data_IF_871954538131
#
_entry.id   IF_871954538131
#
_cell.length_a   1.000
_cell.length_b   1.000
_cell.length_c   1.000
_cell.angle_alpha   90.00
_cell.angle_beta   90.00
_cell.angle_gamma   90.00
#
_symmetry.space_group_name_H-M   'P 1'
#
loop_
_entity.id
_entity.type
_entity.pdbx_description
1 polymer ?
#
# COMPACT_ATOMS: atom_id res chain seq x y z
N UNK A 1 10.93 -14.82 0.99
CA UNK A 1 10.46 -13.07 1.30
C UNK A 1 9.54 -13.35 2.12
N UNK A 2 9.14 -12.21 3.60
CA UNK A 2 8.01 -11.85 4.49
C UNK A 2 7.55 -11.18 3.81
N UNK A 3 6.22 -11.17 4.13
CA UNK A 3 5.85 -9.80 3.60
C UNK A 3 4.39 -9.19 4.26
N UNK A 4 4.85 -7.69 4.42
CA UNK A 4 4.27 -6.79 5.37
C UNK A 4 2.79 -5.89 4.29
N UNK A 5 1.67 -6.67 4.02
CA UNK A 5 0.83 -6.17 3.34
C UNK A 5 -0.41 -5.46 4.02
N UNK A 6 -0.21 -3.82 3.34
CA UNK A 6 -0.68 -2.66 4.03
C UNK A 6 -1.84 -2.17 2.55
N UNK A 7 -3.05 -2.07 3.50
CA UNK A 7 -4.32 -1.41 3.06
C UNK A 7 -4.91 -3.00 2.71
N UNK A 8 -4.54 -4.23 2.92
CA UNK A 8 -4.29 -5.64 2.39
C UNK A 8 -5.89 -5.74 1.36
N UNK A 9 -6.69 -4.84 1.66
CA UNK A 9 -8.38 -5.14 1.34
C UNK A 9 -8.73 -6.85 1.63
N UNK A 10 -9.28 -7.46 0.16
CA UNK A 10 -9.50 -8.90 0.62
C UNK A 10 -7.79 -10.00 0.53
N UNK A 11 -6.61 -9.29 0.70
CA UNK A 11 -5.52 -9.81 0.29
C UNK A 11 -5.07 -10.36 -1.39
N UNK A 12 -5.24 -9.42 -1.95
CA UNK A 12 -4.67 -9.53 -3.42
C UNK A 12 -3.39 -9.55 -3.58
N UNK A 13 -2.65 -8.95 -2.99
CA UNK A 13 -1.12 -8.95 -3.25
C UNK A 13 -0.63 -10.26 -2.44
N UNK A 14 -1.37 -10.42 -1.76
CA UNK A 14 -0.86 -11.59 -0.46
C UNK A 14 -0.93 -13.13 -1.38
N UNK A 15 -2.24 -13.32 -1.77
CA UNK A 15 -2.73 -14.43 -2.95
C UNK A 15 -1.65 -14.45 -3.83
N UNK A 16 -1.63 -13.20 -4.53
CA UNK A 16 -0.47 -13.26 -5.71
C UNK A 16 0.46 -13.67 -5.71
N UNK A 17 1.16 -13.14 -4.65
CA UNK A 17 2.41 -13.26 -4.23
C UNK A 17 3.20 -14.36 -3.77
N UNK A 18 1.92 -14.99 -3.03
CA UNK A 18 2.25 -16.31 -2.42
C UNK A 18 1.76 -17.34 -3.87
N UNK A 19 1.65 -17.50 -4.08
CA UNK A 19 1.31 -18.41 -5.11
C UNK A 19 2.93 -18.44 -6.08
N UNK A 20 3.48 -17.79 -5.96
CA UNK A 20 4.83 -18.10 -6.77
C UNK A 20 6.09 -19.10 -6.04
N UNK A 21 5.36 -19.28 -4.44
CA UNK A 21 6.23 -20.27 -3.81
C UNK A 21 7.36 -19.36 -2.98
N UNK A 22 7.91 -18.17 -3.44
CA UNK A 22 8.74 -17.13 -3.06
C UNK A 22 8.23 -15.99 -1.90
N UNK A 23 7.24 -15.97 -1.75
CA UNK A 23 7.17 -15.27 -0.70
C UNK A 23 5.94 -15.78 0.23
N UNK A 24 5.63 -14.90 1.75
CA UNK A 24 4.63 -15.44 2.99
C UNK A 24 4.62 -14.25 3.16
N UNK A 25 2.97 -13.83 3.66
CA UNK A 25 2.86 -12.87 4.38
C UNK A 25 2.69 -13.44 5.84
N UNK A 26 3.05 -11.98 6.79
CA UNK A 26 3.32 -12.14 8.13
C UNK A 26 2.60 -11.01 8.86
N UNK A 27 2.02 -10.60 8.11
CA UNK A 27 0.99 -9.08 8.72
C UNK A 27 0.45 -8.70 7.87
N UNK A 28 -0.91 -7.98 8.30
CA UNK A 28 -2.26 -7.51 7.71
C UNK A 28 -1.95 -6.13 8.33
N UNK A 29 -2.32 -5.68 7.35
CA UNK A 29 -3.08 -3.47 7.83
C UNK A 29 -4.26 -3.61 7.22
N UNK A 30 -5.99 -3.58 7.74
CA UNK A 30 -7.02 -3.29 6.84
C UNK A 30 -7.77 -3.13 8.15
N UNK A 31 -8.36 -1.90 8.18
CA UNK A 31 -9.57 -1.55 8.74
C UNK A 31 -10.50 -1.41 8.44
N UNK A 32 -10.65 -2.34 7.15
CA UNK A 32 -12.50 -2.19 6.99
C UNK A 32 -12.85 -3.98 7.41
N UNK A 33 -13.78 -3.84 8.72
CA UNK A 33 -14.48 -4.99 9.55
C UNK A 33 -14.86 -6.61 8.28
N UNK A 34 -15.25 -6.20 7.29
CA UNK A 34 -15.77 -6.83 6.11
C UNK A 34 -14.25 -7.96 5.61
N UNK A 35 -13.85 -6.99 5.02
CA UNK A 35 -12.35 -7.45 4.28
C UNK A 35 -11.20 -8.13 5.52
N UNK A 36 -11.11 -7.79 6.68
CA UNK A 36 -10.65 -8.61 7.75
C UNK A 36 -11.31 -9.92 8.16
N UNK A 37 -12.86 -10.18 7.98
CA UNK A 37 -13.45 -11.42 7.92
C UNK A 37 -12.59 -11.97 7.14
N UNK A 38 -13.01 -11.70 5.50
CA UNK A 38 -12.39 -12.80 4.27
C UNK A 38 -10.59 -13.00 4.53
N UNK A 39 -10.08 -11.81 4.92
CA UNK A 39 -8.69 -12.26 5.33
C UNK A 39 -8.48 -13.18 6.18
N UNK A 40 -9.33 -13.13 7.50
CA UNK A 40 -9.29 -14.41 8.89
C UNK A 40 -10.08 -15.60 7.94
N UNK A 41 -10.42 -15.66 7.06
CA UNK A 41 -11.05 -16.74 6.56
C UNK A 41 -10.10 -17.96 5.51
N UNK A 42 -9.34 -16.81 4.52
CA UNK A 42 -8.19 -17.22 3.79
C UNK A 42 -7.04 -17.11 3.93
N UNK A 43 -6.60 -16.59 4.95
CA UNK A 43 -4.99 -16.23 5.50
C UNK A 43 -4.99 -16.75 7.26
N UNK A 44 -5.39 -17.90 7.64
CA UNK A 44 -5.70 -18.70 9.04
C UNK A 44 -4.38 -17.63 9.87
N UNK A 45 -4.59 -17.28 10.96
CA UNK A 45 -3.16 -17.12 11.45
C UNK A 45 -2.19 -16.48 11.34
N UNK A 46 -2.09 -15.41 10.40
CA UNK A 46 -1.94 -14.18 9.85
C UNK A 46 -2.86 -13.22 10.59
N UNK A 47 -1.64 -12.37 11.27
CA UNK A 47 -2.36 -11.37 12.46
C UNK A 47 -2.70 -9.88 11.19
N UNK A 48 -3.94 -9.24 11.80
CA UNK A 48 -4.67 -8.60 11.39
C UNK A 48 -4.64 -6.99 12.02
N UNK A 49 -3.82 -6.01 11.86
CA UNK A 49 -3.76 -4.60 12.76
C UNK A 49 -4.70 -3.63 11.80
N UNK A 50 -5.37 -3.42 12.89
CA UNK A 50 -7.15 -2.56 12.11
C UNK A 50 -7.06 -0.39 11.60
N UNK A 51 -5.59 -0.21 11.93
CA UNK A 51 -5.30 1.37 11.76
C UNK A 51 -4.04 1.19 11.45
N UNK A 52 -3.54 1.89 10.16
CA UNK A 52 -2.05 2.26 10.11
C UNK A 52 -1.58 3.08 10.35
N UNK A 53 -2.55 4.61 11.19
CA UNK A 53 -2.33 5.13 11.94
C UNK A 53 -1.09 4.55 13.68
N UNK A 54 -1.77 3.56 13.95
CA UNK A 54 -1.27 2.80 15.37
C UNK A 54 -0.63 1.70 15.05
N UNK A 55 -0.45 1.13 13.20
CA UNK A 55 0.23 0.40 13.31
C UNK A 55 1.73 0.66 13.55
N UNK A 56 2.65 -0.13 13.94
CA UNK A 56 4.32 0.40 14.08
C UNK A 56 5.04 -0.48 12.67
N UNK A 57 6.18 -0.21 12.29
CA UNK A 57 6.86 -1.09 11.44
C UNK A 57 7.15 -2.85 11.97
N UNK A 58 6.81 -3.24 11.29
CA UNK A 58 7.36 -4.74 11.10
C UNK A 58 8.41 -5.80 10.74
N UNK A 59 9.25 -6.52 10.85
CA UNK A 59 10.02 -7.28 10.71
C UNK A 59 9.94 -8.27 9.05
N UNK A 60 10.06 -6.99 8.07
CA UNK A 60 9.35 -7.95 6.90
C UNK A 60 10.72 -7.48 5.51
N UNK A 61 10.63 -8.50 4.45
CA UNK A 61 11.31 -8.19 3.15
C UNK A 61 10.79 -7.00 2.54
N UNK A 62 9.44 -7.11 2.48
CA UNK A 62 8.51 -6.25 1.57
C UNK A 62 7.75 -5.75 2.06
N UNK A 63 7.34 -4.57 1.58
CA UNK A 63 5.87 -4.29 1.82
C UNK A 63 5.33 -3.80 0.73
N UNK A 64 4.32 -4.21 0.91
CA UNK A 64 3.09 -4.07 -0.31
C UNK A 64 1.76 -3.57 0.31
N UNK A 65 1.33 -2.35 -0.73
CA UNK A 65 -0.25 -1.79 -0.54
C UNK A 65 -0.71 -1.25 -1.52
N UNK A 66 -2.15 -1.15 -1.35
CA UNK A 66 -2.61 -0.09 -2.32
C UNK A 66 -3.14 1.09 -1.47
N UNK A 67 -2.13 2.26 -1.61
CA UNK A 67 -2.53 3.21 -0.44
C UNK A 67 -4.06 4.23 -1.10
N UNK A 68 -4.57 4.54 0.03
CA UNK A 68 -5.54 5.34 -1.11
C UNK A 68 -5.34 6.82 -1.46
N UNK A 69 -5.37 7.13 -2.49
CA UNK A 69 -5.27 8.31 -2.99
C UNK A 69 -6.36 9.37 -3.43
N UNK A 70 -6.95 10.08 -3.07
CA UNK A 70 -8.15 10.83 -3.39
C UNK A 70 -7.52 12.37 -3.69
N UNK A 71 -8.27 13.14 -4.98
CA UNK A 71 -7.41 14.36 -5.72
C UNK A 71 -7.72 15.22 -4.56
N UNK A 72 -7.11 16.43 -4.17
CA UNK A 72 -7.83 17.12 -3.63
C UNK A 72 -8.23 18.02 -4.03
N UNK A 73 -9.93 18.20 -2.90
CA UNK A 73 -10.75 19.37 -4.25
C UNK A 73 -10.21 20.85 -4.25
N UNK A 74 -10.04 20.97 -5.25
CA UNK A 74 -9.66 22.57 -5.33
C UNK A 74 -9.88 23.82 -4.60
N UNK A 75 -10.73 23.42 -3.65
CA UNK A 75 -11.68 24.59 -2.57
C UNK A 75 -11.38 24.86 -1.21
N UNK A 76 -10.15 24.43 -0.98
CA UNK A 76 -9.63 24.18 0.40
C UNK A 76 -8.00 23.77 0.45
N UNK A 77 -7.35 25.02 -0.18
CA UNK A 77 -5.96 24.25 0.10
C UNK A 77 -4.92 24.58 1.59
N UNK A 78 -5.87 24.82 2.56
CA UNK A 78 -5.07 24.41 3.76
C UNK A 78 -5.74 23.18 4.33
N UNK A 79 -6.87 22.64 4.31
CA UNK A 79 -7.39 21.40 4.71
C UNK A 79 -6.74 19.85 4.40
N UNK A 80 -6.20 20.28 2.88
CA UNK A 80 -5.77 18.94 2.12
C UNK A 80 -5.11 17.94 3.09
N UNK A 81 -4.18 18.51 3.92
CA UNK A 81 -2.96 17.64 4.55
C UNK A 81 -3.45 17.03 6.14
N UNK A 82 -5.06 17.36 6.33
CA UNK A 82 -5.74 16.64 7.05
C UNK A 82 -6.67 15.87 7.29
N UNK A 83 -6.68 15.38 4.80
CA UNK A 83 -7.89 14.28 4.90
C UNK A 83 -8.04 13.06 4.90
N UNK A 84 -8.28 12.40 5.56
CA UNK A 84 -8.08 10.84 6.13
C UNK A 84 -8.33 9.79 5.14
N UNK A 85 -8.37 10.37 4.01
CA UNK A 85 -8.18 9.75 2.79
C UNK A 85 -6.84 9.72 1.31
N UNK A 86 -5.72 10.80 2.48
CA UNK A 86 -4.36 10.37 1.74
C UNK A 86 -3.75 9.45 2.66
N UNK A 87 -3.51 8.46 2.74
CA UNK A 87 -2.57 7.80 3.30
C UNK A 87 -1.38 7.48 2.67
N UNK A 88 -0.54 8.03 1.89
CA UNK A 88 0.32 7.71 1.73
C UNK A 88 1.46 8.08 2.58
N UNK A 89 1.40 9.19 3.85
CA UNK A 89 2.03 9.45 4.88
C UNK A 89 2.57 8.57 5.74
N UNK A 90 1.21 7.57 6.17
CA UNK A 90 1.26 6.55 6.96
C UNK A 90 2.00 5.63 6.40
N UNK A 91 1.82 5.21 5.11
CA UNK A 91 2.61 3.95 4.51
C UNK A 91 4.21 4.21 4.47
N UNK A 92 4.40 5.47 4.46
CA UNK A 92 5.84 5.51 4.20
C UNK A 92 6.41 5.88 5.39
N UNK A 93 5.95 6.40 6.94
CA UNK A 93 5.91 6.42 7.95
C UNK A 93 6.41 4.64 8.26
N UNK A 94 5.46 3.82 7.70
CA UNK A 94 5.79 2.32 7.96
C UNK A 94 6.72 1.65 7.26
N UNK A 95 6.99 2.43 6.39
CA UNK A 95 8.48 1.70 5.37
C UNK A 95 9.62 2.54 6.02
N UNK A 96 9.67 3.60 6.57
CA UNK A 96 10.88 3.95 7.39
C UNK A 96 11.01 3.25 8.10
N UNK A 97 10.21 2.77 9.24
CA UNK A 97 10.29 2.10 10.32
C UNK A 97 10.44 0.58 10.25
N UNK A 98 10.18 -0.58 8.97
CA UNK A 98 10.32 -1.65 8.76
C UNK A 98 11.66 -1.77 8.03
N UNK A 99 11.77 -0.84 7.56
CA UNK A 99 13.21 -0.81 6.42
C UNK A 99 13.44 -2.09 5.21
N UNK A 100 12.10 -2.09 4.86
CA UNK A 100 12.51 -3.37 3.95
C UNK A 100 12.96 -3.29 2.85
N UNK A 101 13.54 -4.13 2.18
CA UNK A 101 14.49 -4.59 0.88
C UNK A 101 13.58 -4.32 -0.18
N UNK A 102 12.04 -4.51 -0.39
CA UNK A 102 11.45 -3.74 -1.32
C UNK A 102 10.30 -3.10 -0.96
N UNK A 103 9.73 -2.50 -1.92
CA UNK A 103 8.59 -1.82 -1.71
C UNK A 103 7.73 -1.99 -2.89
N UNK A 104 6.49 -2.15 -2.96
CA UNK A 104 5.73 -2.26 -4.28
C UNK A 104 4.41 -1.40 -3.33
N UNK A 105 4.42 -0.89 -4.02
CA UNK A 105 3.04 0.44 -4.33
C UNK A 105 2.29 0.35 -5.39
N UNK A 106 0.71 -0.15 -5.36
CA UNK A 106 -0.95 0.30 -6.14
C UNK A 106 -0.83 1.28 -6.11
N UNK A 107 -1.55 2.44 -6.98
CA UNK A 107 -2.99 3.11 -7.03
C UNK A 107 -3.16 3.36 -8.22
N UNK A 108 -4.74 4.01 -8.67
CA UNK A 108 -5.15 4.26 -9.59
C UNK A 108 -4.39 4.89 -10.93
N UNK A 109 -4.26 4.57 -12.01
CA UNK A 109 -3.84 5.39 -12.89
C UNK A 109 -3.98 7.03 -13.01
N UNK A 110 -5.32 7.62 -12.33
CA UNK A 110 -5.31 8.89 -11.75
C UNK A 110 -4.34 9.54 -11.30
N UNK A 111 -3.18 8.75 -10.26
CA UNK A 111 -2.37 9.51 -9.57
C UNK A 111 -0.95 10.04 -10.08
N UNK A 112 -1.02 9.61 -11.75
CA UNK A 112 -0.49 10.47 -12.70
C UNK A 112 -0.55 11.72 -13.11
N UNK A 113 -2.08 12.36 -12.80
CA UNK A 113 -2.50 13.82 -13.21
C UNK A 113 -3.20 14.27 -12.18
N UNK A 114 -3.02 13.85 -10.57
CA UNK A 114 -3.78 14.41 -9.48
C UNK A 114 -2.75 15.49 -8.96
N UNK A 115 -3.12 17.06 -9.01
CA UNK A 115 -2.49 18.09 -8.46
C UNK A 115 -1.43 18.23 -9.25
N UNK A 116 -1.62 18.27 -10.65
CA UNK A 116 -0.57 18.23 -11.83
C UNK A 116 0.87 17.54 -11.52
N UNK A 117 0.82 16.16 -11.13
CA UNK A 117 1.43 14.85 -11.09
C UNK A 117 2.24 15.17 -9.38
N UNK A 118 2.22 16.30 -8.69
CA UNK A 118 3.08 16.02 -7.66
C UNK A 118 2.92 14.89 -6.46
N UNK A 119 1.64 14.56 -6.57
CA UNK A 119 1.30 13.29 -5.95
C UNK A 119 1.92 12.52 -5.58
N UNK A 120 2.42 11.95 -7.37
CA UNK A 120 3.21 10.76 -7.73
C UNK A 120 4.79 11.27 -7.31
N UNK A 121 5.15 12.28 -7.93
CA UNK A 121 6.85 13.11 -7.62
C UNK A 121 6.54 12.99 -6.26
N UNK A 122 5.87 13.20 -5.57
CA UNK A 122 6.17 13.37 -3.54
C UNK A 122 6.46 11.80 -3.62
N UNK A 123 5.99 10.46 -3.67
CA UNK A 123 5.96 9.37 -3.67
C UNK A 123 7.17 8.73 -4.11
N UNK A 124 7.75 9.35 -5.06
CA UNK A 124 9.43 9.07 -5.71
C UNK A 124 10.24 9.99 -5.10
N UNK A 125 10.22 11.07 -4.69
CA UNK A 125 11.20 11.94 -3.63
C UNK A 125 10.69 11.02 -2.26
N UNK A 126 10.28 10.98 -1.66
CA UNK A 126 9.93 9.70 -0.09
C UNK A 126 10.68 8.80 -0.44
N UNK A 127 10.40 7.83 -1.43
CA UNK A 127 11.54 6.37 -1.10
C UNK A 127 12.62 6.78 -1.94
N UNK A 128 12.72 7.87 -2.58
CA UNK A 128 14.30 7.99 -2.73
C UNK A 128 15.06 8.94 -1.57
N UNK A 129 14.75 9.32 -1.40
CA UNK A 129 15.20 9.45 0.28
C UNK A 129 15.68 8.87 1.47
N UNK A 130 15.13 7.30 1.10
CA UNK A 130 15.00 6.33 1.62
C UNK A 130 16.03 5.67 1.36
N UNK A 131 16.31 5.66 -0.18
CA UNK A 131 17.71 4.88 -0.69
C UNK A 131 17.04 3.91 -1.46
N UNK A 132 15.49 3.46 -1.63
CA UNK A 132 15.44 3.36 -3.01
C UNK A 132 15.40 3.45 -4.34
N UNK A 133 15.26 3.09 -5.24
CA UNK A 133 15.09 3.12 -6.60
C UNK A 133 13.80 3.11 -7.45
N UNK A 134 13.28 3.94 -8.07
CA UNK A 134 11.78 3.80 -7.96
C UNK A 134 11.46 3.57 -9.63
N UNK A 135 10.80 2.76 -9.97
CA UNK A 135 10.22 2.83 -10.99
C UNK A 135 8.82 1.98 -11.22
N UNK A 136 7.97 2.95 -11.92
CA UNK A 136 6.65 2.52 -12.21
C UNK A 136 5.99 2.26 -13.76
N UNK A 137 5.28 1.10 -13.47
CA UNK A 137 4.58 0.59 -14.55
C UNK A 137 2.89 1.03 -14.43
N UNK A 138 2.53 0.83 -15.75
CA UNK A 138 1.12 0.58 -15.64
C UNK A 138 0.98 -0.62 -16.62
N UNK A 139 -0.31 -1.32 -15.60
CA UNK A 139 -0.68 -2.55 -15.42
C UNK A 139 -2.39 -2.16 -16.11
N UNK A 140 -2.89 -2.54 -17.11
CA UNK A 140 -3.98 -2.30 -17.27
C UNK A 140 -4.43 -3.46 -16.62
N UNK A 141 -6.01 -3.31 -15.71
CA UNK A 141 -6.24 -4.04 -15.17
C UNK A 141 -7.31 -5.28 -15.81
N UNK A 142 -7.91 -4.80 -17.50
CA UNK A 142 -8.54 -5.87 -18.35
C UNK A 142 -7.56 -7.10 -18.86
N UNK A 143 -6.35 -6.87 -18.62
CA UNK A 143 -5.37 -7.85 -19.24
C UNK A 143 -5.22 -9.41 -17.67
N UNK A 144 -6.20 -8.76 -16.88
CA UNK A 144 -6.23 -9.96 -15.90
C UNK A 144 -8.04 -10.86 -16.09
N UNK A 145 -8.54 -9.73 -16.76
CA UNK A 145 -9.94 -10.46 -16.91
C UNK A 145 -10.10 -11.39 -18.24
N UNK A 146 -8.87 -11.73 -18.88
CA UNK A 146 -9.03 -12.50 -20.21
C UNK A 146 -7.64 -13.91 -19.91
N UNK A 147 -7.92 -14.11 -18.94
CA UNK A 147 -7.08 -15.48 -18.60
C UNK A 147 -8.06 -16.55 -18.21
#
# INVERSE_FOLDING_TARGET
MRVLDLFSGIGGFSLGLESTGFFKTVQFVENEKWCQKILRKNFPGIPIHDDIKTFKGYDADLVVGGFPCQPFSVAGKQKAIQDDRHLWPEMFRVIKETKPTWVIGENVRNIISISDGMVLEQVYLDLESEGFEVQSFIIPALSLIHI
#
